data_IF_752869290630
#
_entry.id   IF_752869290630
#
_cell.length_a   1.000
_cell.length_b   1.000
_cell.length_c   1.000
_cell.angle_alpha   90.00
_cell.angle_beta   90.00
_cell.angle_gamma   90.00
#
_symmetry.space_group_name_H-M   'P 1'
#
loop_
_entity.id
_entity.type
_entity.pdbx_description
1 polymer ?
#
# COMPACT_ATOMS: atom_id res chain seq x y z
N UNK A 1 -3.79 -12.24 4.17
CA UNK A 1 -2.87 -12.06 3.05
C UNK A 1 -3.27 -11.92 2.09
N UNK A 2 -2.89 -11.50 1.02
CA UNK A 2 -3.06 -11.28 -0.16
C UNK A 2 -2.62 -12.72 -1.09
N UNK A 3 -3.45 -12.67 -2.16
CA UNK A 3 -2.84 -14.18 -3.33
C UNK A 3 -1.24 -13.74 -3.46
N UNK A 4 -0.28 -14.83 -3.91
CA UNK A 4 1.13 -14.28 -4.82
C UNK A 4 0.50 -13.79 -6.28
N UNK A 5 0.46 -12.72 -6.60
CA UNK A 5 0.30 -12.10 -8.01
C UNK A 5 1.64 -11.64 -8.61
N UNK A 6 2.20 -11.83 -9.72
CA UNK A 6 3.35 -11.37 -10.00
C UNK A 6 3.69 -9.77 -9.97
N UNK A 7 2.58 -8.81 -9.22
CA UNK A 7 3.07 -7.66 -9.13
C UNK A 7 3.93 -7.44 -7.05
N UNK A 8 3.57 -8.48 -6.34
CA UNK A 8 3.99 -8.26 -5.23
C UNK A 8 5.39 -8.01 -5.04
N UNK A 9 5.52 -7.22 -4.23
CA UNK A 9 6.93 -7.12 -3.94
C UNK A 9 7.44 -8.57 -2.51
N UNK A 10 8.72 -8.48 -3.01
CA UNK A 10 9.76 -9.35 -2.69
C UNK A 10 10.07 -8.72 -1.19
N UNK A 11 10.22 -9.80 0.01
CA UNK A 11 10.55 -9.34 1.13
C UNK A 11 12.01 -7.96 1.02
N UNK A 12 12.85 -8.47 0.78
CA UNK A 12 13.91 -7.54 0.35
C UNK A 12 13.63 -5.80 -0.34
N UNK A 13 12.48 -6.06 -1.37
CA UNK A 13 12.05 -5.27 -2.04
C UNK A 13 11.27 -4.15 -0.78
N UNK A 14 10.55 -5.11 0.00
CA UNK A 14 9.46 -4.13 0.87
C UNK A 14 10.61 -3.58 1.93
N UNK A 15 11.28 -4.22 2.05
CA UNK A 15 12.42 -3.73 3.52
C UNK A 15 13.20 -2.61 3.12
N UNK A 16 13.68 -2.48 2.01
CA UNK A 16 13.98 -1.41 1.32
C UNK A 16 13.05 -0.10 1.20
N UNK A 17 11.91 -0.50 0.77
CA UNK A 17 10.78 0.79 0.71
C UNK A 17 10.47 1.04 2.30
N UNK A 18 10.42 0.14 2.83
CA UNK A 18 9.61 0.26 4.15
C UNK A 18 10.28 1.38 5.10
N UNK A 19 11.68 1.69 4.72
CA UNK A 19 12.44 3.31 5.53
C UNK A 19 11.71 3.84 5.45
N UNK A 20 11.08 4.31 3.92
CA UNK A 20 11.11 5.41 3.58
C UNK A 20 9.28 5.33 4.17
N UNK A 21 8.71 4.45 4.47
CA UNK A 21 7.18 4.94 5.03
C UNK A 21 7.09 5.69 6.46
N UNK A 22 5.81 6.50 6.03
CA UNK A 22 5.98 7.52 7.76
C UNK A 22 5.52 6.61 8.86
N UNK A 23 6.39 6.70 9.73
CA UNK A 23 5.49 5.85 11.40
C UNK A 23 4.19 6.30 11.48
N UNK A 24 3.18 5.55 12.40
CA UNK A 24 1.84 5.60 12.40
C UNK A 24 1.58 7.24 13.39
N UNK A 25 0.95 7.81 13.16
CA UNK A 25 0.57 9.02 13.52
C UNK A 25 0.26 8.53 14.73
N UNK A 26 0.72 9.59 16.18
CA UNK A 26 0.60 9.54 17.33
C UNK A 26 -1.03 9.86 17.43
N UNK A 27 -1.66 9.47 17.95
CA UNK A 27 -3.51 9.61 18.51
C UNK A 27 -4.16 9.35 17.30
N UNK A 28 -5.64 9.15 18.00
CA UNK A 28 -6.59 8.58 16.25
C UNK A 28 -6.94 6.96 16.74
N UNK A 29 -7.01 6.52 15.64
CA UNK A 29 -7.87 5.01 15.76
C UNK A 29 -6.00 4.29 14.92
N UNK A 30 -5.81 3.64 15.84
CA UNK A 30 -4.90 2.45 16.18
C UNK A 30 -4.87 2.11 14.15
N UNK A 31 -3.67 2.01 13.88
CA UNK A 31 -3.53 1.38 12.47
C UNK A 31 -3.28 -0.09 12.39
N UNK A 32 -4.24 -1.08 11.95
CA UNK A 32 -4.82 -2.10 12.24
C UNK A 32 -4.30 -2.90 11.06
N UNK A 33 -3.92 -2.15 9.58
CA UNK A 33 -3.50 -2.57 8.06
C UNK A 33 -2.05 -2.57 7.76
N UNK A 34 -1.34 -3.59 7.72
CA UNK A 34 -0.28 -4.45 7.18
C UNK A 34 -0.07 -3.33 6.02
N UNK A 35 1.34 -2.41 5.91
CA UNK A 35 1.67 -1.66 4.98
C UNK A 35 2.02 -2.30 3.61
N UNK A 36 2.86 -3.72 4.00
CA UNK A 36 3.18 -4.42 3.25
C UNK A 36 2.01 -5.05 2.18
N UNK A 37 1.03 -5.36 2.45
CA UNK A 37 -0.33 -5.37 1.80
C UNK A 37 -0.77 -4.17 1.21
N UNK A 38 -0.80 -2.86 2.00
CA UNK A 38 -1.23 -2.01 0.80
C UNK A 38 -0.21 -1.51 -0.11
N UNK A 39 0.90 -1.66 -0.20
CA UNK A 39 2.15 -1.58 -0.99
C UNK A 39 1.87 -2.78 -2.45
N UNK A 40 1.47 -4.25 -1.86
CA UNK A 40 1.08 -4.93 -2.53
C UNK A 40 -0.23 -4.37 -3.70
N UNK A 41 -1.28 -4.09 -2.88
CA UNK A 41 -2.62 -3.55 -3.58
C UNK A 41 -2.00 -2.32 -4.70
N UNK A 42 -1.56 -1.04 -4.12
CA UNK A 42 -1.37 -0.18 -4.79
C UNK A 42 -0.27 -0.80 -6.41
N UNK A 43 0.56 -1.66 -5.96
CA UNK A 43 1.55 -1.92 -7.15
C UNK A 43 0.81 -3.02 -8.02
N UNK A 44 -0.33 -3.94 -7.40
CA UNK A 44 -1.00 -4.36 -8.17
C UNK A 44 -2.33 -3.50 -9.47
N UNK A 45 -2.35 -2.21 -8.75
CA UNK A 45 -3.10 -1.42 -9.67
C UNK A 45 -2.33 -0.73 -10.45
N UNK A 46 -0.69 -0.29 -10.19
CA UNK A 46 -0.08 0.51 -10.78
C UNK A 46 0.30 -0.67 -12.08
N UNK A 47 0.62 -1.41 -11.83
CA UNK A 47 1.34 -2.86 -13.28
C UNK A 47 0.26 -3.49 -14.06
N UNK A 48 -1.31 -3.82 -13.53
CA UNK A 48 -1.98 -4.36 -13.91
C UNK A 48 -3.01 -3.35 -14.70
N UNK A 49 -2.96 -2.57 -14.37
CA UNK A 49 -3.66 -0.98 -14.61
C UNK A 49 -5.09 -1.12 -14.56
N UNK A 50 -5.43 -2.12 -12.98
CA UNK A 50 -7.33 -2.07 -12.86
C UNK A 50 -7.57 -0.64 -12.17
N UNK A 51 -8.89 -0.72 -12.30
CA UNK A 51 -9.48 0.65 -11.55
C UNK A 51 -9.46 0.36 -9.97
N UNK A 52 -9.17 1.34 -9.24
CA UNK A 52 -9.15 1.13 -7.61
C UNK A 52 -10.75 0.28 -7.44
N UNK A 53 -11.32 0.63 -7.81
CA UNK A 53 -13.05 -0.57 -7.37
C UNK A 53 -12.79 -2.17 -8.09
N UNK A 54 -12.22 -2.30 -8.61
CA UNK A 54 -11.83 -3.33 -8.92
C UNK A 54 -10.59 -4.52 -8.59
N UNK A 55 -9.74 -3.71 -7.28
CA UNK A 55 -9.22 -4.39 -6.60
C UNK A 55 -9.39 -5.94 -6.27
N UNK A 56 -8.70 -7.13 -6.26
CA UNK A 56 -9.36 -8.22 -5.48
C UNK A 56 -9.91 -8.39 -4.44
N UNK A 57 -10.76 -8.94 -3.65
CA UNK A 57 -10.80 -8.94 -2.44
C UNK A 57 -10.22 -9.36 -1.07
N UNK A 58 -9.63 -10.15 -1.56
CA UNK A 58 -8.03 -10.82 -0.52
C UNK A 58 -7.02 -9.86 -0.33
N UNK A 59 -7.11 -8.43 -1.31
CA UNK A 59 -6.48 -7.19 -0.48
C UNK A 59 -6.63 -6.57 0.27
N UNK A 60 -6.41 -5.23 1.15
CA UNK A 60 -7.04 -4.49 1.87
C UNK A 60 -8.20 -3.55 1.28
N UNK A 61 -9.42 -3.35 1.98
CA UNK A 61 -10.33 -2.35 0.84
C UNK A 61 -9.91 -1.34 0.41
N UNK A 62 -10.01 -1.11 -0.66
CA UNK A 62 -9.66 -0.41 -2.26
C UNK A 62 -9.52 1.00 -1.08
N UNK A 63 -10.60 1.91 -0.38
CA UNK A 63 -10.31 2.91 0.02
C UNK A 63 -9.48 3.44 0.91
N UNK A 64 -9.16 2.22 1.64
CA UNK A 64 -8.09 2.37 2.62
C UNK A 64 -6.65 2.05 1.96
N UNK A 65 -6.75 1.40 0.98
CA UNK A 65 -5.66 1.22 -0.14
C UNK A 65 -5.62 2.84 -0.66
N UNK A 66 -6.32 3.23 -1.41
CA UNK A 66 -6.63 4.72 -2.05
C UNK A 66 -6.18 5.31 -0.97
N UNK A 67 -6.39 5.64 0.02
CA UNK A 67 -6.63 6.93 0.89
C UNK A 67 -4.69 7.01 1.32
N UNK A 68 -4.14 6.06 1.44
CA UNK A 68 -2.85 5.73 1.76
C UNK A 68 -1.67 6.39 0.63
N UNK A 69 -2.43 5.46 -0.45
CA UNK A 69 -1.87 6.30 -1.61
C UNK A 69 -1.87 7.52 -2.04
N UNK A 70 -3.17 8.13 -1.97
CA UNK A 70 -3.87 9.74 -1.92
C UNK A 70 -2.84 10.69 -1.04
N UNK A 71 -2.53 10.26 0.20
CA UNK A 71 -1.68 11.01 1.07
C UNK A 71 -0.30 10.98 1.16
N UNK A 72 0.20 10.00 0.45
CA UNK A 72 1.61 9.60 0.51
C UNK A 72 1.93 10.31 -0.87
N UNK A 73 1.25 10.93 -1.96
CA UNK A 73 1.09 11.54 -3.01
C UNK A 73 1.54 12.99 -3.15
N UNK A 74 0.82 13.30 -1.65
CA UNK A 74 0.36 14.46 -1.35
C UNK A 74 1.30 15.09 -0.23
N UNK A 75 1.98 14.39 0.83
CA UNK A 75 2.93 14.98 1.66
C UNK A 75 4.45 14.46 0.74
N UNK A 76 4.06 14.25 0.06
CA UNK A 76 5.79 13.60 -0.57
C UNK A 76 6.64 13.18 0.16
N UNK A 77 5.52 11.27 0.43
CA UNK A 77 6.70 10.65 1.35
C UNK A 77 7.44 9.86 0.18
N UNK A 78 7.72 9.90 -1.12
CA UNK A 78 8.16 9.71 -1.88
C UNK A 78 8.96 10.49 -2.75
N UNK A 79 9.27 11.40 -2.47
CA UNK A 79 10.32 12.68 -2.53
C UNK A 79 10.49 12.82 -1.98
N UNK A 80 11.81 12.09 -1.39
CA UNK A 80 12.85 12.08 -1.25
C UNK A 80 13.84 11.62 -1.66
#
# INVERSE_FOLDING_TARGET
MSKAYPSNLSRDQYEFLSDLLPEAKPGGRPREVALYEVLNAIFYILVEGVRWRALPGDFPAWQTVYTYFRNWRKDGTWVR
#
